data_IF_662013409154
#
_entry.id   IF_662013409154
#
_cell.length_a   1.000
_cell.length_b   1.000
_cell.length_c   1.000
_cell.angle_alpha   90.00
_cell.angle_beta   90.00
_cell.angle_gamma   90.00
#
_symmetry.space_group_name_H-M   'P 1'
#
loop_
_entity.id
_entity.type
_entity.pdbx_description
1 polymer ?
#
# COMPACT_ATOMS: atom_id res chain seq x y z
N UNK A 1 -5.45 9.30 -61.08
CA UNK A 1 -4.92 10.13 -60.78
C UNK A 1 -4.30 9.79 -58.91
N UNK A 2 -3.15 9.80 -58.29
CA UNK A 2 -2.96 9.29 -57.09
C UNK A 2 -3.34 9.94 -56.34
N UNK A 3 -3.90 9.29 -55.16
CA UNK A 3 -3.97 10.20 -53.24
C UNK A 3 -2.69 10.78 -52.97
N UNK A 4 -2.28 11.83 -52.28
CA UNK A 4 -1.54 12.27 -51.66
C UNK A 4 -1.93 12.14 -50.47
N UNK A 5 -0.88 11.26 -49.81
CA UNK A 5 -0.67 10.86 -48.34
C UNK A 5 -0.29 11.22 -47.37
N UNK A 6 -0.96 12.12 -46.79
CA UNK A 6 -0.74 13.70 -45.61
C UNK A 6 -0.22 12.32 -44.63
N UNK A 7 0.86 11.59 -44.20
CA UNK A 7 1.19 11.22 -42.98
C UNK A 7 1.74 12.45 -42.04
N UNK A 8 0.96 12.83 -41.45
CA UNK A 8 0.97 13.81 -40.36
C UNK A 8 1.59 13.24 -39.01
N UNK A 9 2.84 13.25 -39.05
CA UNK A 9 3.71 12.64 -38.29
C UNK A 9 3.08 12.98 -36.67
N UNK A 10 2.61 12.44 -35.99
CA UNK A 10 2.45 13.05 -34.85
C UNK A 10 3.91 12.75 -34.04
N UNK A 11 3.64 14.20 -33.42
CA UNK A 11 4.88 13.85 -32.36
C UNK A 11 4.57 13.28 -30.92
N UNK A 12 5.88 12.38 -31.21
CA UNK A 12 6.02 11.34 -30.33
C UNK A 12 5.53 12.01 -28.74
N UNK A 13 4.56 12.34 -27.95
CA UNK A 13 4.57 12.58 -26.74
C UNK A 13 5.38 11.89 -25.89
N UNK A 14 6.07 12.97 -25.14
CA UNK A 14 7.74 13.24 -24.64
C UNK A 14 7.01 12.59 -22.88
N UNK A 15 7.28 11.01 -22.46
CA UNK A 15 6.58 10.77 -21.13
C UNK A 15 7.44 11.35 -20.54
N UNK A 16 6.58 12.48 -19.71
CA UNK A 16 6.83 13.24 -18.88
C UNK A 16 6.31 13.11 -17.27
N UNK A 17 5.79 12.32 -17.32
CA UNK A 17 4.68 12.17 -15.81
C UNK A 17 5.26 10.57 -15.40
N UNK A 18 6.41 10.17 -15.30
CA UNK A 18 6.88 9.02 -14.66
C UNK A 18 7.76 9.79 -13.44
N UNK A 19 7.04 9.94 -12.14
CA UNK A 19 7.68 10.48 -11.00
C UNK A 19 8.81 9.21 -10.53
N UNK A 20 9.88 9.63 -11.71
CA UNK A 20 10.94 9.23 -11.17
C UNK A 20 11.70 8.31 -10.35
N UNK A 21 12.29 6.91 -10.20
CA UNK A 21 12.91 6.49 -8.92
C UNK A 21 13.66 7.01 -7.93
N UNK A 22 14.26 8.53 -8.36
CA UNK A 22 15.18 9.33 -7.94
C UNK A 22 14.18 10.21 -6.68
N UNK A 23 12.48 10.67 -7.22
CA UNK A 23 11.61 11.54 -6.43
C UNK A 23 11.59 10.36 -5.30
N UNK A 24 11.33 9.03 -5.47
CA UNK A 24 10.92 8.63 -4.24
C UNK A 24 11.78 7.75 -3.45
N UNK A 25 13.40 7.54 -3.45
CA UNK A 25 14.76 7.45 -3.00
C UNK A 25 14.84 9.44 -2.15
N UNK A 26 14.10 10.36 -2.98
CA UNK A 26 14.48 11.77 -2.33
C UNK A 26 13.75 11.01 -0.63
N UNK A 27 12.61 11.42 -1.29
CA UNK A 27 11.36 11.11 -0.28
C UNK A 27 11.79 10.18 1.20
N UNK A 28 11.88 9.09 0.52
CA UNK A 28 12.47 7.80 1.57
C UNK A 28 13.66 7.94 2.37
N UNK A 29 14.61 9.19 2.23
CA UNK A 29 16.18 9.24 2.20
C UNK A 29 15.30 9.93 4.22
N UNK A 30 16.32 9.95 4.87
CA UNK A 30 16.15 10.56 6.65
C UNK A 30 16.15 11.73 5.80
N UNK A 31 16.37 12.49 4.94
CA UNK A 31 16.14 14.13 4.76
C UNK A 31 14.76 14.04 4.62
N UNK A 32 13.93 13.50 3.50
CA UNK A 32 13.03 13.04 2.98
C UNK A 32 11.66 13.06 4.19
N UNK A 33 12.06 11.91 5.47
CA UNK A 33 11.21 11.92 6.41
C UNK A 33 11.38 12.37 7.23
N UNK A 34 12.30 13.79 7.49
CA UNK A 34 12.64 15.04 8.58
C UNK A 34 11.53 15.77 7.88
N UNK A 35 11.89 16.43 6.28
CA UNK A 35 10.91 17.42 5.81
C UNK A 35 9.41 16.98 5.99
N UNK A 36 9.10 15.36 5.59
CA UNK A 36 7.70 15.25 5.47
C UNK A 36 6.94 15.66 7.24
N UNK A 37 8.11 15.16 7.99
CA UNK A 37 7.74 15.56 9.83
C UNK A 37 7.11 16.72 9.77
N UNK A 38 8.46 17.88 9.27
CA UNK A 38 7.88 18.99 9.51
C UNK A 38 6.69 19.71 8.99
N UNK A 39 6.54 19.15 7.66
CA UNK A 39 5.47 19.51 6.74
C UNK A 39 4.35 18.92 7.64
N UNK A 40 4.18 17.54 7.73
CA UNK A 40 2.61 17.45 8.14
C UNK A 40 2.58 17.98 9.78
N UNK A 41 3.74 18.30 10.67
CA UNK A 41 3.56 18.92 11.95
C UNK A 41 2.69 20.19 11.69
N UNK A 42 3.19 20.47 11.23
CA UNK A 42 2.89 22.43 10.36
C UNK A 42 1.67 22.63 9.82
N UNK A 43 1.11 21.71 8.90
CA UNK A 43 -0.16 20.95 8.50
C UNK A 43 -1.18 21.03 9.79
N UNK A 44 -0.82 20.28 10.60
CA UNK A 44 -1.37 20.40 11.57
C UNK A 44 -2.23 21.15 12.40
N UNK A 45 -1.03 21.60 13.04
CA UNK A 45 -1.25 23.22 13.70
C UNK A 45 -2.12 24.13 12.50
N UNK A 46 -1.91 24.30 11.92
CA UNK A 46 -3.30 24.79 10.64
C UNK A 46 -4.21 24.60 10.91
N UNK A 47 -4.53 23.10 10.66
CA UNK A 47 -6.06 21.96 10.52
C UNK A 47 -6.21 21.49 11.94
N UNK A 48 -7.48 21.80 12.46
CA UNK A 48 -7.84 21.73 13.29
C UNK A 48 -8.21 20.14 13.01
N UNK A 49 -8.73 19.49 12.13
CA UNK A 49 -9.71 18.26 11.93
C UNK A 49 -9.17 17.31 11.02
N UNK A 50 -7.72 17.71 11.79
CA UNK A 50 -6.69 16.75 10.42
C UNK A 50 -6.22 15.59 11.67
N UNK A 51 -6.56 14.20 12.28
CA UNK A 51 -6.08 13.12 12.62
C UNK A 51 -4.79 12.95 12.95
N UNK A 52 -3.48 12.63 13.13
CA UNK A 52 -2.15 12.35 12.57
C UNK A 52 -2.38 10.62 13.62
N UNK A 53 -1.79 9.77 12.91
CA UNK A 53 -1.27 8.08 13.05
C UNK A 53 -0.14 8.00 12.93
N UNK A 54 0.26 7.18 13.65
CA UNK A 54 1.87 6.78 13.89
C UNK A 54 2.01 5.35 12.93
N UNK A 55 2.25 4.96 11.86
CA UNK A 55 3.06 4.32 10.96
C UNK A 55 3.96 3.43 11.12
N UNK A 56 4.12 2.42 10.57
CA UNK A 56 5.87 2.08 10.41
C UNK A 56 6.32 2.01 9.07
N UNK A 57 7.48 3.13 8.96
CA UNK A 57 7.61 2.61 7.19
C UNK A 57 9.14 2.16 6.96
N UNK A 58 9.30 1.39 5.92
CA UNK A 58 10.23 0.86 5.47
C UNK A 58 10.76 1.64 3.83
N UNK A 59 11.59 2.91 4.24
CA UNK A 59 12.14 3.43 3.23
C UNK A 59 12.75 2.86 2.45
N UNK A 60 12.85 3.29 0.75
CA UNK A 60 13.57 2.63 -0.09
C UNK A 60 15.22 2.88 0.26
N UNK A 61 15.27 4.57 0.66
CA UNK A 61 16.60 4.96 0.84
C UNK A 61 17.53 4.81 2.50
N UNK A 62 16.56 3.74 3.46
CA UNK A 62 17.18 3.49 4.61
C UNK A 62 17.39 2.53 4.76
N UNK A 63 18.33 1.27 5.67
CA UNK A 63 18.52 0.47 6.02
C UNK A 63 17.86 -0.15 7.53
N UNK A 64 16.74 0.63 7.79
CA UNK A 64 16.39 0.66 9.05
C UNK A 64 14.47 1.66 8.42
N UNK A 65 13.64 0.29 9.72
CA UNK A 65 12.38 1.15 9.49
C UNK A 65 12.41 2.22 10.56
N UNK A 66 11.61 3.44 10.10
CA UNK A 66 11.18 4.39 10.64
C UNK A 66 9.57 4.26 11.65
N UNK A 67 9.07 4.85 12.41
CA UNK A 67 7.89 5.50 12.60
C UNK A 67 7.58 6.77 11.81
N UNK A 68 6.73 6.80 11.20
CA UNK A 68 6.35 8.14 10.41
C UNK A 68 4.67 8.21 10.71
N UNK A 69 4.48 9.79 10.80
CA UNK A 69 3.23 10.53 11.24
C UNK A 69 2.63 10.55 9.90
N UNK A 70 1.77 9.98 10.20
CA UNK A 70 0.33 10.27 8.48
C UNK A 70 -0.74 11.00 8.80
N UNK A 71 -1.03 11.96 8.07
CA UNK A 71 -2.35 12.56 8.50
C UNK A 71 -3.61 11.52 7.99
N UNK A 72 -4.16 11.31 8.52
CA UNK A 72 -6.04 10.41 8.56
C UNK A 72 -7.07 11.60 8.40
N UNK A 73 -7.47 11.66 7.09
CA UNK A 73 -9.00 12.44 7.33
C UNK A 73 -9.79 11.94 8.21
N UNK A 74 -10.22 12.77 9.00
CA UNK A 74 -11.50 12.69 10.02
C UNK A 74 -13.03 13.52 9.56
N UNK A 75 -13.52 12.73 9.33
CA UNK A 75 -15.35 13.42 8.96
C UNK A 75 -15.23 14.38 10.52
N UNK A 76 -15.67 16.09 10.13
CA UNK A 76 -15.87 16.84 11.41
C UNK A 76 -16.99 16.22 12.12
N UNK A 77 -17.92 15.65 11.74
CA UNK A 77 -18.77 14.94 12.65
C UNK A 77 -18.45 13.56 12.98
N UNK A 78 -17.68 13.11 13.08
CA UNK A 78 -17.12 12.13 13.45
C UNK A 78 -16.64 12.08 14.99
N UNK A 79 -16.81 11.14 16.23
CA UNK A 79 -16.70 11.19 17.53
C UNK A 79 -15.13 11.54 17.67
N UNK A 80 -14.53 12.74 18.30
CA UNK A 80 -13.57 13.12 18.84
C UNK A 80 -12.24 12.01 19.36
N UNK A 81 -12.88 10.72 19.40
CA UNK A 81 -12.18 9.59 20.51
C UNK A 81 -12.20 8.69 19.10
N UNK A 82 -13.07 9.23 17.71
CA UNK A 82 -12.99 7.83 16.82
C UNK A 82 -11.60 8.13 16.35
N UNK A 83 -11.50 6.54 15.56
CA UNK A 83 -9.97 6.30 14.88
C UNK A 83 -10.13 6.26 13.95
N UNK A 84 -9.71 7.39 13.04
CA UNK A 84 -10.16 7.23 11.31
C UNK A 84 -9.72 5.97 10.58
N UNK A 85 -10.16 5.91 9.50
CA UNK A 85 -10.33 4.72 8.87
C UNK A 85 -9.09 4.83 7.84
N UNK A 86 -8.79 3.52 7.59
CA UNK A 86 -7.48 3.19 6.93
C UNK A 86 -7.32 3.52 5.72
N UNK A 87 -8.63 3.53 4.47
CA UNK A 87 -8.27 4.53 3.33
C UNK A 87 -8.42 5.68 3.62
N UNK A 88 -8.75 6.85 5.07
CA UNK A 88 -8.23 8.25 5.40
C UNK A 88 -7.22 8.58 5.34
N UNK A 89 -5.70 7.24 5.28
CA UNK A 89 -4.95 7.48 5.55
C UNK A 89 -4.22 8.19 4.53
N UNK A 90 -3.41 9.45 4.77
CA UNK A 90 -2.96 9.91 3.43
C UNK A 90 -1.04 9.28 3.17
N UNK A 91 -1.08 7.91 2.25
CA UNK A 91 0.10 7.61 2.17
C UNK A 91 0.83 7.91 0.98
N UNK A 92 -0.66 8.65 0.15
CA UNK A 92 -0.09 8.79 -1.65
C UNK A 92 0.96 9.30 -1.51
N UNK A 93 2.00 10.24 -1.05
CA UNK A 93 3.10 10.76 -1.37
C UNK A 93 4.54 9.92 -1.23
N UNK A 94 4.15 8.62 -0.47
CA UNK A 94 5.13 7.72 -0.29
C UNK A 94 4.96 6.79 -1.41
N UNK A 95 4.00 6.64 -2.04
CA UNK A 95 3.41 5.66 -3.28
C UNK A 95 3.09 6.47 -4.83
N UNK A 96 4.27 6.92 -5.63
CA UNK A 96 3.49 8.14 -6.50
C UNK A 96 2.78 7.15 -7.83
N UNK A 97 3.68 5.91 -7.53
CA UNK A 97 2.90 4.78 -8.62
C UNK A 97 1.67 3.81 -7.99
N UNK A 98 1.02 4.63 -7.02
CA UNK A 98 -0.32 4.35 -6.36
C UNK A 98 0.01 3.30 -5.29
N UNK A 99 -0.98 2.78 -4.70
CA UNK A 99 -1.30 1.91 -3.60
C UNK A 99 -1.80 0.49 -3.76
N UNK A 100 -1.13 -0.36 -2.95
CA UNK A 100 -2.07 -1.39 -2.77
C UNK A 100 -2.00 -2.11 -1.02
N UNK A 101 -3.46 -2.35 -0.79
CA UNK A 101 -3.46 -2.41 0.64
C UNK A 101 -4.02 -3.91 0.72
N UNK A 102 -3.12 -4.62 2.05
CA UNK A 102 -3.06 -6.02 2.12
C UNK A 102 -3.61 -6.36 3.80
N UNK A 103 -4.80 -6.37 4.07
CA UNK A 103 -4.63 -6.99 5.45
C UNK A 103 -4.04 -8.18 6.42
N UNK A 104 -3.73 -8.10 7.73
CA UNK A 104 -3.31 -9.08 8.44
C UNK A 104 -3.78 -9.32 9.21
N UNK A 105 -4.65 -10.51 9.58
CA UNK A 105 -5.18 -10.98 10.76
C UNK A 105 -4.49 -12.38 11.70
N UNK A 106 -3.83 -12.85 10.87
CA UNK A 106 -3.41 -13.83 11.49
C UNK A 106 -1.58 -13.71 11.62
N UNK A 107 -1.30 -14.88 12.83
CA UNK A 107 0.32 -14.69 12.50
C UNK A 107 0.17 -15.54 11.65
N UNK A 108 1.73 -15.46 10.51
CA UNK A 108 2.06 -16.24 9.54
C UNK A 108 2.36 -17.66 10.15
N UNK A 109 2.11 -18.86 9.45
CA UNK A 109 2.50 -20.34 9.45
C UNK A 109 1.56 -21.12 10.98
N UNK A 110 1.15 -19.87 11.27
CA UNK A 110 -0.23 -20.22 12.50
C UNK A 110 -1.63 -20.34 12.19
N UNK A 111 -2.08 -20.67 13.23
CA UNK A 111 -4.04 -20.27 13.24
C UNK A 111 -4.23 -19.46 14.22
N UNK A 112 -2.94 -18.56 14.77
CA UNK A 112 -3.84 -17.89 15.62
C UNK A 112 -3.70 -16.25 15.17
N UNK A 113 -4.80 -15.74 15.91
CA UNK A 113 -5.25 -14.19 15.24
C UNK A 113 -4.28 -13.37 16.00
N UNK A 114 -4.17 -12.26 15.27
CA UNK A 114 -3.68 -11.35 15.74
C UNK A 114 -4.65 -10.34 16.77
N UNK A 115 -4.22 -10.18 18.04
CA UNK A 115 -4.61 -8.98 19.19
C UNK A 115 -5.24 -7.76 18.16
N UNK A 116 -4.54 -7.54 17.68
CA UNK A 116 -4.46 -6.32 16.73
C UNK A 116 -4.27 -6.31 15.01
N UNK A 117 -5.29 -6.40 14.00
CA UNK A 117 -4.98 -6.53 12.84
C UNK A 117 -4.00 -4.99 12.14
N UNK A 118 -3.35 -5.61 11.00
CA UNK A 118 -2.14 -4.54 10.53
C UNK A 118 -2.21 -4.69 9.05
N UNK A 119 -2.54 -3.38 7.98
CA UNK A 119 -2.46 -2.98 7.16
C UNK A 119 -1.41 -2.60 6.48
N UNK A 120 -0.60 -3.62 5.56
CA UNK A 120 0.31 -3.57 4.64
C UNK A 120 -0.06 -2.26 3.75
N UNK A 121 0.31 -1.70 3.32
CA UNK A 121 0.67 -0.88 2.06
C UNK A 121 1.67 -0.87 1.55
N UNK A 122 1.39 -1.09 0.64
CA UNK A 122 2.53 -1.30 -0.80
C UNK A 122 2.33 -0.85 -2.07
N UNK A 123 3.49 -0.57 -2.82
CA UNK A 123 3.57 0.19 -4.74
C UNK A 123 2.60 -0.58 -5.28
N UNK A 124 1.76 -0.28 -5.67
CA UNK A 124 1.01 -0.69 -7.11
C UNK A 124 1.66 -1.17 -8.15
N UNK A 125 2.49 -0.54 -8.46
CA UNK A 125 3.62 -0.78 -9.67
C UNK A 125 4.99 -0.86 -8.43
N UNK A 126 5.33 -2.09 -8.23
CA UNK A 126 6.77 -2.47 -7.36
C UNK A 126 7.83 -2.53 -8.87
N UNK A 127 7.58 -2.80 -10.07
CA UNK A 127 8.31 -2.67 -11.52
C UNK A 127 9.08 -1.32 -11.52
N UNK A 128 7.88 -0.34 -10.84
CA UNK A 128 8.29 1.07 -11.77
C UNK A 128 9.19 2.14 -10.16
N UNK A 129 9.29 1.29 -9.02
CA UNK A 129 9.57 1.61 -7.45
C UNK A 129 11.23 0.99 -7.80
N UNK A 130 12.34 1.42 -6.96
CA UNK A 130 13.52 0.92 -6.58
C UNK A 130 13.59 0.09 -5.62
N UNK A 131 14.57 -0.39 -5.65
CA UNK A 131 14.76 -1.66 -4.73
C UNK A 131 14.77 -1.20 -3.00
N UNK A 132 14.23 -1.87 -2.17
CA UNK A 132 14.29 -1.58 -0.74
C UNK A 132 14.99 -1.78 0.16
N UNK A 133 16.15 -1.27 0.58
CA UNK A 133 17.44 -1.70 1.60
C UNK A 133 16.66 -1.67 2.59
N UNK A 134 15.75 -1.32 3.55
CA UNK A 134 15.00 -1.69 4.57
C UNK A 134 14.25 -2.98 4.85
N UNK A 135 13.96 -3.31 3.62
CA UNK A 135 12.78 -4.54 3.97
C UNK A 135 14.19 -6.06 3.69
N UNK A 136 14.78 -5.48 2.34
CA UNK A 136 15.90 -6.90 2.62
C UNK A 136 16.57 -7.27 3.67
N UNK A 137 16.77 -5.54 4.15
CA UNK A 137 17.93 -5.73 5.97
C UNK A 137 16.92 -6.32 7.09
N UNK A 138 15.63 -5.89 6.83
CA UNK A 138 15.12 -5.61 8.40
C UNK A 138 14.30 -7.29 8.08
N UNK A 139 13.90 -7.38 7.06
CA UNK A 139 12.49 -8.71 6.50
C UNK A 139 13.53 -9.99 5.77
N UNK A 140 14.49 -9.56 5.77
CA UNK A 140 15.08 -10.49 4.19
C UNK A 140 14.41 -10.98 3.35
N UNK A 141 13.40 -9.92 3.06
CA UNK A 141 12.71 -10.13 1.76
C UNK A 141 13.20 -9.38 0.60
N UNK A 142 13.00 -9.50 -0.87
CA UNK A 142 13.47 -9.07 -1.70
C UNK A 142 12.20 -7.94 -1.96
N UNK A 143 11.73 -6.65 -1.99
CA UNK A 143 10.33 -6.10 -2.36
C UNK A 143 10.95 -4.52 -2.68
N UNK A 144 10.28 -4.30 -3.88
CA UNK A 144 10.33 -2.76 -4.43
C UNK A 144 9.75 -1.54 -4.14
N UNK A 145 9.53 -0.72 -3.52
CA UNK A 145 9.22 0.39 -3.10
C UNK A 145 9.33 0.89 -1.81
N UNK A 146 8.50 1.72 -1.17
CA UNK A 146 8.25 1.66 -0.14
C UNK A 146 7.38 0.50 0.79
N UNK A 147 7.39 0.83 1.87
CA UNK A 147 6.10 -0.26 2.46
C UNK A 147 6.12 0.75 3.96
N UNK A 148 4.55 0.51 4.08
CA UNK A 148 4.39 1.22 5.53
C UNK A 148 3.04 0.11 5.78
N UNK A 149 3.43 -0.13 6.91
CA UNK A 149 2.25 -0.92 8.19
C UNK A 149 1.33 0.21 8.90
N UNK A 150 0.39 0.18 9.01
CA UNK A 150 -0.69 0.35 9.62
C UNK A 150 -1.07 -0.34 10.82
N UNK A 151 -1.43 0.03 12.03
CA UNK A 151 -2.24 -0.93 12.71
C UNK A 151 -3.82 -0.77 13.36
N UNK A 152 -4.62 -1.41 12.85
CA UNK A 152 -5.81 -1.26 13.54
C UNK A 152 -6.44 -1.49 15.11
N UNK A 153 -7.50 -0.34 15.09
CA UNK A 153 -7.83 -0.63 16.80
C UNK A 153 -8.67 -1.51 16.98
N UNK A 154 -8.23 -2.45 17.83
CA UNK A 154 -8.63 -3.70 18.18
C UNK A 154 -10.12 -3.93 18.38
N UNK A 155 -10.62 -3.05 18.36
CA UNK A 155 -12.14 -3.28 18.57
C UNK A 155 -12.96 -2.89 17.45
N UNK A 156 -11.81 -2.06 16.25
CA UNK A 156 -12.64 -1.59 14.89
C UNK A 156 -12.01 -1.87 14.13
N UNK A 157 -12.07 -3.03 13.21
CA UNK A 157 -11.17 -3.33 12.60
C UNK A 157 -11.01 -2.40 10.92
N UNK A 158 -11.93 -1.71 10.80
CA UNK A 158 -11.87 -0.43 10.28
C UNK A 158 -11.07 0.75 10.08
N UNK A 159 -10.57 0.82 11.62
CA UNK A 159 -10.06 2.33 12.24
C UNK A 159 -8.25 1.69 12.20
N UNK A 160 -7.96 2.54 12.46
CA UNK A 160 -6.18 2.65 12.14
C UNK A 160 -5.74 3.85 13.79
N UNK A 161 -5.15 3.08 14.35
CA UNK A 161 -4.45 3.77 15.67
C UNK A 161 -2.79 3.56 15.53
N UNK A 162 -2.05 4.13 16.35
CA UNK A 162 -0.85 4.32 16.20
C UNK A 162 -0.14 3.01 16.99
N UNK A 163 0.60 2.95 16.05
CA UNK A 163 1.91 1.56 16.35
C UNK A 163 2.79 2.02 17.62
N UNK A 164 2.46 0.77 18.62
CA UNK A 164 3.77 1.04 19.85
C UNK A 164 4.85 0.73 19.45
N UNK A 165 5.82 1.35 19.88
CA UNK A 165 7.57 0.92 19.54
C UNK A 165 8.04 -1.07 20.20
N UNK A 166 6.86 -1.35 21.14
CA UNK A 166 7.04 -2.92 21.62
C UNK A 166 6.10 -3.57 20.80
N UNK A 167 5.52 -3.05 19.77
CA UNK A 167 4.86 -3.67 18.65
C UNK A 167 5.94 -4.36 17.20
N UNK A 168 7.10 -3.52 17.21
CA UNK A 168 7.81 -3.50 16.61
C UNK A 168 8.41 -4.79 15.66
N UNK A 169 8.69 -5.64 17.23
CA UNK A 169 9.39 -7.01 16.81
C UNK A 169 8.25 -8.06 15.91
N UNK A 170 7.15 -7.97 16.67
CA UNK A 170 5.78 -8.17 16.13
C UNK A 170 5.75 -8.24 14.56
N UNK A 171 5.42 -6.93 14.33
CA UNK A 171 5.16 -6.20 12.85
C UNK A 171 6.52 -6.97 11.84
N UNK A 172 7.75 -7.18 12.41
CA UNK A 172 8.86 -7.69 11.80
C UNK A 172 9.01 -8.76 11.62
N UNK A 173 8.46 -9.47 12.20
CA UNK A 173 7.61 -11.20 11.50
C UNK A 173 6.42 -11.16 11.51
N UNK A 174 5.65 -10.37 11.07
CA UNK A 174 4.48 -10.44 10.39
C UNK A 174 4.79 -10.62 8.96
N UNK A 175 5.05 -9.17 8.91
CA UNK A 175 5.46 -8.77 7.27
C UNK A 175 5.99 -9.26 6.56
N UNK A 176 7.32 -10.44 6.29
CA UNK A 176 7.85 -10.91 5.46
C UNK A 176 7.16 -11.62 4.82
N UNK A 177 5.73 -12.67 5.37
CA UNK A 177 5.13 -13.71 5.09
C UNK A 177 4.06 -12.91 3.83
N UNK A 178 3.46 -11.89 4.21
CA UNK A 178 2.60 -10.97 3.24
C UNK A 178 3.71 -10.18 2.07
N UNK A 179 5.05 -10.04 2.88
CA UNK A 179 6.10 -9.25 1.79
C UNK A 179 6.59 -9.98 0.32
N UNK A 180 5.82 -11.43 0.80
CA UNK A 180 7.01 -12.60 -0.13
C UNK A 180 6.40 -13.02 -1.17
N UNK A 181 4.57 -12.80 -0.56
CA UNK A 181 3.68 -13.01 -1.78
C UNK A 181 3.61 -11.75 -2.79
N UNK A 182 3.93 -10.85 -3.09
CA UNK A 182 4.18 -9.24 -3.84
C UNK A 182 5.46 -10.09 -4.46
N UNK A 183 6.61 -10.41 -4.19
CA UNK A 183 7.76 -10.40 -4.46
C UNK A 183 7.89 -11.15 -5.41
N UNK A 184 6.80 -12.19 -5.30
CA UNK A 184 6.63 -13.91 -6.26
C UNK A 184 5.72 -13.42 -7.17
N UNK A 185 4.21 -12.71 -6.95
CA UNK A 185 3.55 -12.68 -7.78
C UNK A 185 3.72 -11.81 -9.07
N UNK A 186 5.18 -11.14 -9.24
CA UNK A 186 5.47 -10.47 -10.23
C UNK A 186 6.16 -11.40 -11.34
N UNK A 187 6.45 -12.52 -10.94
CA UNK A 187 6.70 -13.73 -11.47
C UNK A 187 5.73 -14.40 -12.58
N UNK A 188 4.14 -14.39 -12.44
CA UNK A 188 3.41 -15.19 -12.42
C UNK A 188 1.89 -14.16 -12.96
N UNK A 189 1.98 -13.18 -12.71
CA UNK A 189 0.78 -12.58 -13.46
C UNK A 189 1.36 -12.28 -15.31
N UNK A 190 1.37 -13.10 -16.32
CA UNK A 190 1.31 -13.53 -16.90
C UNK A 190 0.45 -14.44 -17.05
N UNK A 191 -1.36 -13.66 -16.53
CA UNK A 191 -2.56 -14.00 -17.32
C UNK A 191 -2.53 -14.44 -18.90
N UNK A 192 -2.43 -15.78 -18.54
CA UNK A 192 -2.96 -16.35 -20.14
C UNK A 192 -4.73 -16.26 -19.92
N UNK A 193 -4.99 -15.58 -21.00
CA UNK A 193 -6.64 -15.65 -21.12
C UNK A 193 -7.21 -16.90 -20.90
N UNK A 194 -7.60 -17.31 -19.60
CA UNK A 194 -8.71 -18.64 -19.72
C UNK A 194 -9.95 -18.74 -20.43
N UNK A 195 -9.69 -18.83 -21.79
CA UNK A 195 -10.64 -19.84 -22.06
C UNK A 195 -11.55 -20.89 -21.80
N UNK A 196 -11.83 -20.63 -20.55
CA UNK A 196 -12.92 -21.74 -20.01
C UNK A 196 -14.29 -21.40 -20.73
N UNK A 197 -14.19 -22.42 -21.40
CA UNK A 197 -15.82 -22.55 -22.24
C UNK A 197 -17.09 -22.53 -21.37
N UNK A 198 -17.90 -21.93 -21.02
CA UNK A 198 -19.11 -22.09 -20.30
C UNK A 198 -19.73 -23.22 -20.07
N UNK A 199 -20.47 -23.79 -19.12
CA UNK A 199 -20.92 -25.41 -18.59
C UNK A 199 -22.41 -25.21 -19.63
N UNK A 200 -22.74 -26.19 -20.38
CA UNK A 200 -23.97 -26.41 -21.08
C UNK A 200 -25.11 -26.31 -19.58
N UNK A 201 -26.24 -25.44 -20.26
CA UNK A 201 -27.30 -25.56 -19.12
C UNK A 201 -27.67 -26.70 -18.88
N UNK A 202 -28.08 -26.98 -17.36
CA UNK A 202 -28.86 -28.07 -16.91
C UNK A 202 -29.88 -27.78 -16.99
N UNK A 203 -30.98 -28.52 -17.93
CA UNK A 203 -32.47 -27.97 -17.45
C UNK A 203 -33.05 -28.73 -16.28
N UNK A 204 -33.40 -28.20 -15.48
CA UNK A 204 -34.15 -28.79 -14.13
C UNK A 204 -35.52 -29.35 -14.96
N UNK A 205 -35.76 -30.93 -15.31
CA UNK A 205 -37.10 -31.25 -14.99
C UNK A 205 -37.80 -30.95 -13.37
N UNK A 206 -38.65 -29.86 -12.82
CA UNK A 206 -39.54 -30.36 -11.84
C UNK A 206 -40.67 -31.54 -12.07
N UNK A 207 -40.72 -32.35 -11.95
CA UNK A 207 -42.06 -33.04 -11.39
C UNK A 207 -42.68 -32.98 -10.70
N UNK A 208 -44.17 -32.18 -10.69
CA UNK A 208 -44.88 -31.96 -9.82
C UNK A 208 -46.21 -33.76 -10.05
N UNK A 209 -46.01 -34.12 -8.98
CA UNK A 209 -46.40 -35.24 -8.02
C UNK A 209 -48.02 -34.39 -7.71
N UNK A 210 -48.93 -35.48 -7.87
CA UNK A 210 -50.31 -34.66 -7.66
C UNK A 210 -50.79 -34.78 -6.02
#
# INVERSE_FOLDING_TARGET
MPRTDSSRRVPARHNRDQPDAESQRRQGSAQGIRDWTIHVNEHYRQTRDTKLVTGVLYAVATRRSRPVRLPCFNDPNNDPRATGLVDDVRVSPWFPNGTVYHCVHNVPGTSLTLANDYTIVLSRRPQCAPPNEAVGTCLGVNLRGNLIVLRHHHRYHMSVTNVHSSERRLIDYVVPDCASYFSSANLVLIVLPSSTPAPPATTENRIYVP
#
